data_IF_675434519868
#
_entry.id   IF_675434519868
#
_cell.length_a   1.000
_cell.length_b   1.000
_cell.length_c   1.000
_cell.angle_alpha   90.00
_cell.angle_beta   90.00
_cell.angle_gamma   90.00
#
_symmetry.space_group_name_H-M   'P 1'
#
loop_
_entity.id
_entity.type
_entity.pdbx_description
1 polymer ?
#
# COMPACT_ATOMS: atom_id res chain seq x y z
N UNK A 1 42.93 -41.37 14.02
CA UNK A 1 42.60 -40.65 12.47
C UNK A 1 41.21 -39.83 12.49
N UNK A 2 41.58 -38.34 12.56
CA UNK A 2 40.52 -37.52 12.30
C UNK A 2 39.56 -37.94 10.72
N UNK A 3 38.01 -37.48 10.76
CA UNK A 3 37.65 -36.50 10.37
C UNK A 3 36.18 -35.43 11.22
N UNK A 4 36.87 -34.44 11.21
CA UNK A 4 35.54 -33.42 11.53
C UNK A 4 34.41 -33.15 9.92
N UNK A 5 33.36 -33.49 10.04
CA UNK A 5 32.96 -32.70 8.30
C UNK A 5 32.34 -31.25 8.95
N UNK A 6 32.50 -30.60 8.42
CA UNK A 6 32.21 -28.98 8.54
C UNK A 6 30.42 -29.09 7.51
N UNK A 7 29.50 -28.43 8.83
CA UNK A 7 28.43 -27.99 7.90
C UNK A 7 28.42 -27.19 7.18
N UNK A 8 27.85 -26.65 5.93
CA UNK A 8 28.00 -25.72 5.02
C UNK A 8 26.87 -25.04 4.87
N UNK A 9 26.73 -24.08 5.33
CA UNK A 9 25.37 -23.39 5.48
C UNK A 9 25.36 -22.30 3.93
N UNK A 10 24.74 -23.14 3.17
CA UNK A 10 24.38 -21.80 1.86
C UNK A 10 23.42 -20.88 2.22
N UNK A 11 23.84 -19.38 1.89
CA UNK A 11 22.91 -18.38 2.28
C UNK A 11 22.53 -18.17 0.79
N UNK A 12 21.22 -18.03 0.61
CA UNK A 12 20.30 -17.74 -0.18
C UNK A 12 19.97 -15.95 -0.63
N UNK A 13 20.57 -15.28 -1.43
CA UNK A 13 20.13 -13.98 -1.02
C UNK A 13 18.93 -14.13 -2.57
N UNK A 14 17.85 -13.70 -2.12
CA UNK A 14 16.88 -13.73 -2.89
C UNK A 14 16.44 -12.06 -3.53
N UNK A 15 17.40 -12.00 -4.45
CA UNK A 15 17.05 -10.18 -5.34
C UNK A 15 15.72 -10.14 -5.03
N UNK A 16 15.12 -9.12 -4.15
CA UNK A 16 13.75 -8.57 -4.49
C UNK A 16 13.82 -7.91 -5.76
N UNK A 17 13.37 -8.12 -6.85
CA UNK A 17 13.12 -6.82 -7.72
C UNK A 17 11.83 -5.64 -7.49
N UNK A 18 12.39 -4.55 -7.26
CA UNK A 18 11.36 -3.17 -7.12
C UNK A 18 10.48 -3.21 -7.84
N UNK A 19 8.81 -3.81 -7.51
CA UNK A 19 7.30 -3.41 -8.41
C UNK A 19 7.68 -2.31 -8.71
N UNK A 20 6.89 -2.30 -9.79
CA UNK A 20 6.65 -0.30 -9.73
C UNK A 20 5.61 0.05 -9.09
N UNK A 21 5.62 1.35 -8.73
CA UNK A 21 4.90 2.02 -7.66
C UNK A 21 3.50 2.04 -8.49
N UNK A 22 2.55 1.66 -7.48
CA UNK A 22 0.96 1.53 -8.68
C UNK A 22 0.58 0.75 -9.93
N UNK A 23 1.96 0.04 -10.09
CA UNK A 23 1.74 -0.20 -11.40
C UNK A 23 1.67 0.55 -12.54
N UNK A 24 2.80 1.27 -12.15
CA UNK A 24 3.51 3.20 -13.46
C UNK A 24 2.08 3.68 -13.29
N UNK A 25 1.30 3.79 -12.31
CA UNK A 25 0.19 4.88 -11.95
C UNK A 25 1.17 6.17 -11.64
N UNK A 26 0.97 7.27 -11.31
CA UNK A 26 1.45 8.15 -10.71
C UNK A 26 0.72 7.94 -9.11
N UNK A 27 2.24 8.58 -7.94
CA UNK A 27 1.99 8.71 -6.97
C UNK A 27 0.93 10.08 -6.47
N UNK A 28 -0.08 10.08 -6.24
CA UNK A 28 -0.69 11.76 -6.18
C UNK A 28 -0.07 11.76 -4.56
N UNK A 29 0.18 13.43 -4.58
CA UNK A 29 0.68 13.82 -3.40
C UNK A 29 -0.47 15.25 -3.06
N UNK A 30 -1.06 15.19 -1.90
CA UNK A 30 -2.16 16.10 -1.71
C UNK A 30 -3.64 14.86 -0.88
N UNK A 31 -4.60 15.56 -0.48
CA UNK A 31 -5.65 14.68 -0.21
C UNK A 31 -6.54 13.69 -1.14
N UNK A 32 -6.17 14.21 -2.04
CA UNK A 32 -7.56 13.69 -3.13
C UNK A 32 -6.31 13.21 -4.37
N UNK A 33 -6.66 11.71 -4.68
CA UNK A 33 -5.96 10.58 -5.86
C UNK A 33 -6.16 11.29 -6.74
N UNK A 34 -5.94 11.25 -8.00
CA UNK A 34 -6.10 11.18 -9.32
C UNK A 34 -7.25 10.44 -10.03
N UNK A 35 -8.27 11.30 -10.06
CA UNK A 35 -9.49 10.83 -10.92
C UNK A 35 -9.20 10.22 -11.98
N UNK A 36 -9.99 9.02 -12.13
CA UNK A 36 -10.15 7.95 -13.05
C UNK A 36 -8.47 7.41 -13.59
N UNK A 37 -7.69 7.43 -12.84
CA UNK A 37 -6.59 7.13 -13.03
C UNK A 37 -5.87 6.33 -11.71
N UNK A 38 -5.85 7.10 -10.41
CA UNK A 38 -5.67 6.29 -9.40
C UNK A 38 -6.96 4.97 -8.99
N UNK A 39 -5.87 3.81 -8.49
CA UNK A 39 -6.63 3.06 -8.39
C UNK A 39 -7.11 2.37 -6.63
N UNK A 40 -8.14 2.06 -6.21
CA UNK A 40 -7.76 1.87 -4.60
C UNK A 40 -6.80 0.96 -4.28
N UNK A 41 -6.18 1.56 -3.37
CA UNK A 41 -4.95 0.98 -2.57
C UNK A 41 -3.76 1.63 -3.14
N UNK A 42 -3.69 2.34 -3.97
CA UNK A 42 -2.52 3.00 -4.68
C UNK A 42 -2.10 3.66 -3.53
N UNK A 43 -0.79 3.80 -3.82
CA UNK A 43 0.44 4.40 -2.88
C UNK A 43 0.08 5.97 -3.10
N UNK A 44 0.04 6.94 -1.97
CA UNK A 44 -0.15 8.13 -2.00
C UNK A 44 0.70 8.86 -1.01
N UNK A 45 1.00 10.03 -1.35
CA UNK A 45 1.91 11.19 -0.54
C UNK A 45 0.61 12.52 0.31
N UNK A 46 0.61 12.32 1.46
CA UNK A 46 -0.06 13.42 2.28
C UNK A 46 0.16 14.00 3.45
N UNK A 47 0.22 15.45 3.63
CA UNK A 47 0.97 15.61 4.67
C UNK A 47 2.49 15.74 4.89
N UNK A 48 3.09 15.07 3.29
CA UNK A 48 4.89 14.24 3.97
C UNK A 48 4.51 12.82 4.70
N UNK A 49 3.68 12.18 3.88
CA UNK A 49 3.48 10.67 5.11
C UNK A 49 3.02 10.22 3.97
N UNK A 50 3.53 8.57 3.38
CA UNK A 50 3.11 7.45 2.97
C UNK A 50 1.37 7.45 3.63
N UNK A 51 0.53 6.82 2.21
CA UNK A 51 -0.98 7.17 2.44
C UNK A 51 -1.28 6.07 1.35
N UNK A 52 -2.67 5.55 1.38
CA UNK A 52 -3.50 4.66 0.29
C UNK A 52 -4.79 6.13 -0.57
N UNK A 53 -5.11 5.36 -1.26
CA UNK A 53 -6.36 6.05 -1.85
C UNK A 53 -7.27 4.59 -1.41
N UNK A 54 -8.04 5.35 -0.97
CA UNK A 54 -9.52 5.13 -0.29
C UNK A 54 -10.49 5.66 -0.57
N UNK A 55 -11.54 4.68 -0.58
CA UNK A 55 -13.16 5.67 -0.90
C UNK A 55 -12.84 6.00 0.84
N UNK A 56 -13.22 7.31 0.86
CA UNK A 56 -13.72 8.07 2.12
C UNK A 56 -14.23 9.01 1.64
N UNK A 57 -15.24 9.67 2.76
CA UNK A 57 -15.66 11.12 2.73
C UNK A 57 -14.54 12.15 3.42
N UNK A 58 -13.55 12.12 4.06
CA UNK A 58 -12.15 12.52 4.24
C UNK A 58 -12.10 13.59 3.28
N UNK A 59 -11.99 14.77 3.73
CA UNK A 59 -11.04 16.08 2.96
C UNK A 59 -11.77 16.12 1.73
N UNK A 60 -13.17 16.28 1.88
CA UNK A 60 -14.01 16.99 0.53
C UNK A 60 -13.17 15.95 -0.99
N UNK A 61 -12.68 15.33 -1.28
CA UNK A 61 -12.67 14.31 -2.66
C UNK A 61 -13.75 14.74 -3.44
N UNK A 62 -15.03 14.86 -2.79
CA UNK A 62 -16.33 14.68 -3.26
C UNK A 62 -16.45 12.87 -3.91
N UNK A 63 -16.06 12.20 -5.36
CA UNK A 63 -16.57 11.26 -5.96
C UNK A 63 -14.96 10.66 -6.42
N UNK A 64 -14.05 10.96 -5.47
CA UNK A 64 -12.68 10.61 -6.03
C UNK A 64 -12.23 9.83 -4.74
N UNK A 65 -11.18 8.96 -4.86
CA UNK A 65 -10.34 8.56 -3.63
C UNK A 65 -9.72 9.77 -2.75
N UNK A 66 -9.68 9.50 -1.47
CA UNK A 66 -8.61 10.22 -0.41
C UNK A 66 -7.69 9.75 -0.46
N UNK A 67 -6.78 10.45 -0.57
CA UNK A 67 -5.19 9.75 -0.07
C UNK A 67 -5.29 9.76 1.68
N UNK A 68 -5.39 8.86 2.48
CA UNK A 68 -5.49 8.75 3.80
C UNK A 68 -3.92 8.04 4.56
N UNK A 69 -3.22 8.76 5.58
CA UNK A 69 -2.43 8.69 5.86
C UNK A 69 -2.24 7.21 6.33
N UNK A 70 -1.02 6.04 6.12
CA UNK A 70 -0.87 4.86 6.64
C UNK A 70 -1.87 4.76 8.40
N UNK A 71 -1.31 5.38 8.82
CA UNK A 71 -1.05 5.40 10.61
C UNK A 71 -2.72 5.48 10.86
N UNK A 72 -3.51 6.00 9.85
CA UNK A 72 -5.14 6.06 10.09
C UNK A 72 -6.27 4.90 9.09
N UNK A 73 -4.76 3.94 8.71
CA UNK A 73 -6.42 3.13 7.88
C UNK A 73 -6.26 1.79 8.89
N UNK A 74 -7.24 0.95 9.25
CA UNK A 74 -6.94 -0.41 9.30
C UNK A 74 -7.06 -1.48 7.87
N UNK A 75 -6.21 -1.86 8.06
CA UNK A 75 -5.65 -2.87 6.52
C UNK A 75 -6.25 -4.28 6.92
N UNK A 76 -6.55 -5.33 6.06
CA UNK A 76 -6.67 -6.80 5.97
C UNK A 76 -5.89 -7.11 5.25
N UNK A 77 -4.94 -8.10 5.53
CA UNK A 77 -4.25 -8.62 4.50
C UNK A 77 -4.93 -9.81 3.96
N UNK A 78 -6.03 -10.31 4.56
CA UNK A 78 -5.85 -11.34 3.40
C UNK A 78 -7.43 -11.02 2.40
N UNK A 79 -7.93 -9.87 2.62
CA UNK A 79 -8.99 -9.12 1.89
C UNK A 79 -7.94 -8.49 0.70
N UNK A 80 -7.65 -8.63 -0.25
CA UNK A 80 -7.22 -8.21 -1.53
C UNK A 80 -8.02 -6.86 -2.56
N UNK A 81 -7.38 -5.92 -2.69
CA UNK A 81 -8.34 -4.67 -3.51
C UNK A 81 -6.86 -4.13 -4.92
N UNK A 82 -8.00 -4.62 -5.56
CA UNK A 82 -6.57 -4.12 -6.69
C UNK A 82 -5.50 -4.79 -6.87
N UNK A 83 -5.13 -6.07 -6.05
CA UNK A 83 -3.66 -6.45 -5.77
C UNK A 83 -2.96 -6.30 -4.52
N UNK A 84 -3.96 -5.43 -3.83
CA UNK A 84 -3.00 -5.25 -2.51
C UNK A 84 -3.99 -5.07 -1.74
N UNK A 85 -3.65 -5.21 0.29
CA UNK A 85 -4.46 -5.46 1.58
C UNK A 85 -5.15 -4.14 1.45
N UNK A 86 -7.10 -4.62 1.29
CA UNK A 86 -7.66 -3.42 1.59
C UNK A 86 -7.59 -2.37 2.77
N UNK A 87 -7.62 -1.96 2.49
CA UNK A 87 -7.07 -0.85 3.51
C UNK A 87 -8.56 0.37 3.82
N UNK A 88 -8.78 0.18 5.03
CA UNK A 88 -9.57 1.72 4.99
C UNK A 88 -10.16 2.73 6.12
N UNK A 89 -10.09 4.04 5.88
CA UNK A 89 -10.10 4.75 7.05
C UNK A 89 -10.68 4.58 8.65
N UNK A 90 -9.83 4.37 9.77
CA UNK A 90 -10.31 4.09 11.15
C UNK A 90 -11.71 5.03 11.34
N UNK A 91 -12.69 4.42 11.83
CA UNK A 91 -13.73 5.02 12.67
C UNK A 91 -14.64 5.33 11.04
N UNK A 92 -14.49 5.27 9.89
CA UNK A 92 -15.37 5.21 8.33
C UNK A 92 -16.04 3.71 8.07
N UNK A 93 -17.20 3.46 8.87
CA UNK A 93 -17.61 1.95 7.85
C UNK A 93 -17.44 2.16 7.18
N UNK A 94 -17.28 1.33 6.31
CA UNK A 94 -16.96 1.27 4.33
C UNK A 94 -18.19 1.44 4.05
N UNK A 95 -18.30 2.83 3.13
CA UNK A 95 -19.48 3.27 2.41
C UNK A 95 -19.09 2.28 1.94
N UNK A 96 -19.86 1.68 0.98
CA UNK A 96 -20.21 0.41 -0.16
C UNK A 96 -19.72 1.31 -1.40
#
# INVERSE_FOLDING_TARGET
MHFLAPLSLLLTLALATPMPQNANRPVPQGACCVANTNLKQDVCNVNGQAGRCVPSAANGCGERLTCIEDNRLTCDANTLERGRPRCRLVGEEAIP
#
